data_IF_345935809960
#
_entry.id   IF_345935809960
#
_cell.length_a   1.000
_cell.length_b   1.000
_cell.length_c   1.000
_cell.angle_alpha   90.00
_cell.angle_beta   90.00
_cell.angle_gamma   90.00
#
_symmetry.space_group_name_H-M   'P 1'
#
loop_
_entity.id
_entity.type
_entity.pdbx_description
1 polymer ?
#
# COMPACT_ATOMS: atom_id res chain seq x y z
N UNK A 1 -3.75 -14.14 -7.27
CA UNK A 1 -2.02 -13.57 -6.62
C UNK A 1 -2.74 -12.57 -5.96
N UNK A 2 -3.19 -12.47 -4.63
CA UNK A 2 -3.26 -11.53 -3.79
C UNK A 2 -1.66 -11.26 -3.32
N UNK A 3 -1.82 -9.56 -3.27
CA UNK A 3 -0.65 -8.64 -2.88
C UNK A 3 -0.67 -8.82 -1.74
N UNK A 4 0.03 -8.97 -0.89
CA UNK A 4 0.09 -9.02 0.74
C UNK A 4 0.15 -7.41 1.22
N UNK A 5 -0.62 -7.19 2.01
CA UNK A 5 -0.43 -5.86 2.91
C UNK A 5 0.85 -5.73 3.51
N UNK A 6 1.64 -6.60 3.82
CA UNK A 6 2.81 -6.37 3.84
C UNK A 6 3.80 -6.00 2.53
N UNK A 7 3.41 -5.92 1.70
CA UNK A 7 4.50 -5.37 0.74
C UNK A 7 4.20 -3.77 0.45
N UNK A 8 2.60 -3.36 0.73
CA UNK A 8 2.55 -2.22 0.50
C UNK A 8 2.64 -1.29 2.16
N UNK A 9 3.20 -2.06 3.28
CA UNK A 9 3.64 -1.27 4.33
C UNK A 9 5.02 -0.93 4.35
N UNK A 10 5.75 -1.91 3.54
CA UNK A 10 7.22 -1.67 3.35
C UNK A 10 7.83 -0.77 2.82
N UNK A 11 7.00 -0.40 1.24
CA UNK A 11 6.74 0.61 0.56
C UNK A 11 7.07 2.25 1.21
N UNK A 12 5.45 1.98 1.96
CA UNK A 12 4.86 3.01 3.27
C UNK A 12 5.97 3.91 3.65
N UNK A 13 6.84 2.78 4.76
CA UNK A 13 7.98 2.80 5.10
C UNK A 13 9.28 3.15 4.92
N UNK A 14 9.69 2.95 4.04
CA UNK A 14 10.70 3.23 2.93
C UNK A 14 10.76 4.42 2.33
N UNK A 15 9.13 4.94 1.75
CA UNK A 15 9.39 6.44 1.03
C UNK A 15 8.34 7.04 1.35
N UNK A 16 7.41 7.02 3.09
CA UNK A 16 7.18 8.01 3.40
C UNK A 16 6.19 8.89 2.67
N UNK A 17 5.71 7.88 1.55
CA UNK A 17 4.76 8.51 0.62
C UNK A 17 3.37 8.14 0.73
N UNK A 18 2.46 9.21 1.38
CA UNK A 18 0.91 9.28 0.81
C UNK A 18 0.55 8.35 0.13
N UNK A 19 1.10 8.45 -0.90
CA UNK A 19 0.68 7.94 -1.76
C UNK A 19 0.33 6.32 -1.98
N UNK A 20 1.02 5.34 -1.40
CA UNK A 20 1.35 4.10 -1.15
C UNK A 20 -0.33 3.84 -0.24
N UNK A 21 -0.45 4.76 0.83
CA UNK A 21 -1.63 4.65 1.44
C UNK A 21 -2.60 4.51 0.86
N UNK A 22 -3.00 5.93 -0.19
CA UNK A 22 -3.74 6.34 -1.07
C UNK A 22 -4.39 4.74 -2.27
N UNK A 23 -2.98 4.59 -3.04
CA UNK A 23 -2.99 3.12 -3.95
C UNK A 23 -3.43 1.84 -2.90
N UNK A 24 -2.80 1.64 -1.70
CA UNK A 24 -3.84 0.47 -0.66
C UNK A 24 -5.32 0.74 -0.51
N UNK A 25 -5.59 1.58 -0.07
CA UNK A 25 -7.21 1.92 0.33
C UNK A 25 -8.08 1.91 -0.67
N UNK A 26 -7.18 2.23 -2.22
CA UNK A 26 -7.61 2.41 -3.69
C UNK A 26 -8.04 0.75 -3.94
N UNK A 27 -7.34 -0.29 -3.44
CA UNK A 27 -7.49 -1.67 -3.86
C UNK A 27 -8.09 -2.30 -2.75
N UNK A 28 -8.33 -1.64 -1.95
CA UNK A 28 -8.85 -2.79 -0.43
C UNK A 28 -10.55 -2.10 -0.88
N UNK A 29 -10.65 -0.94 -0.93
CA UNK A 29 -12.30 -0.83 -1.29
C UNK A 29 -12.81 -0.91 -3.17
N UNK A 30 -12.23 -1.80 -3.48
CA UNK A 30 -13.25 -2.34 -4.89
C UNK A 30 -13.62 -4.07 -4.17
#
# INVERSE_FOLDING_TARGET
MFWPADFFWRIFEKTGSITAYIIYRRLILQ
#
